data_IF_920046548580
#
_entry.id   IF_920046548580
#
_cell.length_a   1.000
_cell.length_b   1.000
_cell.length_c   1.000
_cell.angle_alpha   90.00
_cell.angle_beta   90.00
_cell.angle_gamma   90.00
#
_symmetry.space_group_name_H-M   'P 1'
#
loop_
_entity.id
_entity.type
_entity.pdbx_description
1 polymer ?
#
# COMPACT_ATOMS: atom_id res chain seq x y z
N UNK A 1 30.51 78.67 -14.59
CA UNK A 1 31.26 77.70 -14.81
C UNK A 1 30.90 76.01 -14.16
N UNK A 2 29.54 76.10 -14.06
CA UNK A 2 29.16 75.51 -12.70
C UNK A 2 27.26 74.53 -13.61
N UNK A 3 27.51 73.88 -14.46
CA UNK A 3 26.31 73.80 -14.77
C UNK A 3 25.86 72.47 -15.88
N UNK A 4 26.95 71.49 -15.75
CA UNK A 4 27.89 70.41 -16.38
C UNK A 4 27.83 69.20 -15.59
N UNK A 5 27.31 69.21 -14.56
CA UNK A 5 27.58 68.43 -13.36
C UNK A 5 26.16 67.43 -12.58
N UNK A 6 25.00 67.75 -13.16
CA UNK A 6 23.61 67.26 -12.70
C UNK A 6 22.70 66.39 -14.04
N UNK A 7 23.24 66.61 -14.84
CA UNK A 7 22.62 65.93 -15.86
C UNK A 7 22.90 64.32 -15.88
N UNK A 8 24.30 63.57 -15.63
CA UNK A 8 24.65 62.28 -15.61
C UNK A 8 24.21 61.37 -14.37
N UNK A 9 23.22 62.32 -12.87
CA UNK A 9 22.95 61.42 -12.16
C UNK A 9 21.29 60.96 -12.47
N UNK A 10 20.67 61.65 -13.68
CA UNK A 10 19.12 61.50 -13.54
C UNK A 10 18.81 60.16 -14.21
N UNK A 11 19.68 59.33 -15.29
CA UNK A 11 19.13 58.26 -16.28
C UNK A 11 19.95 56.78 -15.80
N UNK A 12 20.55 57.10 -14.96
CA UNK A 12 20.52 55.79 -14.13
C UNK A 12 19.16 55.25 -12.88
N UNK A 13 18.43 55.70 -12.88
CA UNK A 13 17.53 55.28 -11.19
C UNK A 13 16.10 54.84 -12.66
N UNK A 14 16.25 54.47 -13.68
CA UNK A 14 14.80 54.37 -13.73
C UNK A 14 14.62 52.99 -14.76
N UNK A 15 15.56 52.40 -14.85
CA UNK A 15 16.05 50.88 -15.53
C UNK A 15 15.89 49.67 -14.56
N UNK A 16 15.37 50.23 -13.46
CA UNK A 16 15.57 48.80 -12.22
C UNK A 16 13.99 48.55 -11.70
N UNK A 17 13.20 48.16 -12.75
CA UNK A 17 11.63 48.07 -12.14
C UNK A 17 10.12 47.31 -13.21
N UNK A 18 11.26 46.66 -13.91
CA UNK A 18 10.42 45.53 -14.92
C UNK A 18 10.70 44.29 -14.76
N UNK A 19 10.42 43.90 -13.27
CA UNK A 19 10.58 42.69 -13.29
C UNK A 19 9.05 42.36 -13.33
N UNK A 20 9.04 41.54 -14.75
CA UNK A 20 8.14 40.81 -15.25
C UNK A 20 7.85 39.53 -14.20
N UNK A 21 6.85 39.85 -13.52
CA UNK A 21 6.07 38.37 -13.21
C UNK A 21 5.39 37.99 -14.10
N UNK A 22 6.21 37.24 -14.77
CA UNK A 22 5.39 36.10 -15.54
C UNK A 22 4.59 35.22 -14.58
N UNK A 23 3.07 34.88 -14.48
CA UNK A 23 2.70 33.89 -13.68
C UNK A 23 3.23 32.18 -14.54
N UNK A 24 3.69 31.37 -13.85
CA UNK A 24 4.49 30.17 -13.48
C UNK A 24 3.11 29.57 -13.82
N UNK A 25 2.28 29.52 -14.78
CA UNK A 25 0.93 28.48 -15.06
C UNK A 25 1.46 27.11 -14.95
N UNK A 26 2.10 26.30 -13.63
CA UNK A 26 1.97 25.19 -13.53
C UNK A 26 0.83 24.47 -14.45
N UNK A 27 0.95 23.98 -15.56
CA UNK A 27 0.23 22.98 -16.39
C UNK A 27 0.44 21.57 -15.98
N UNK A 28 -0.77 21.59 -14.76
CA UNK A 28 -0.90 20.46 -13.99
C UNK A 28 -0.97 19.42 -15.00
N UNK A 29 -0.23 18.66 -15.93
CA UNK A 29 -0.85 17.42 -16.50
C UNK A 29 -1.25 16.89 -15.85
N UNK A 30 -2.21 16.65 -15.55
CA UNK A 30 -2.92 15.36 -15.04
C UNK A 30 -2.93 14.11 -16.37
N UNK A 31 -1.92 13.34 -16.13
CA UNK A 31 -1.81 12.16 -16.64
C UNK A 31 -2.49 11.55 -16.23
N UNK A 32 -3.99 10.96 -17.19
CA UNK A 32 -4.81 9.79 -16.91
C UNK A 32 -3.82 8.55 -17.21
N UNK A 33 -3.56 8.45 -16.05
CA UNK A 33 -2.79 6.56 -16.09
C UNK A 33 -3.84 5.53 -16.29
N UNK A 34 -3.63 5.19 -17.83
CA UNK A 34 -4.58 4.15 -17.89
C UNK A 34 -4.13 3.25 -16.83
N UNK A 35 -5.56 2.73 -15.87
CA UNK A 35 -5.30 1.62 -15.06
C UNK A 35 -5.83 0.10 -15.46
N UNK A 36 -4.90 -0.65 -15.72
CA UNK A 36 -5.30 -1.93 -16.25
C UNK A 36 -5.54 -2.84 -14.88
N UNK A 37 -6.62 -3.21 -14.83
CA UNK A 37 -6.80 -4.47 -14.24
C UNK A 37 -6.84 -5.66 -14.61
N UNK A 38 -6.35 -6.33 -13.30
CA UNK A 38 -6.26 -7.71 -13.87
C UNK A 38 -6.68 -8.73 -13.04
N UNK A 39 -7.81 -9.46 -13.43
CA UNK A 39 -9.05 -10.23 -12.80
C UNK A 39 -8.23 -11.20 -11.91
N UNK A 40 -8.53 -11.45 -10.59
CA UNK A 40 -7.20 -12.61 -10.33
C UNK A 40 -8.25 -13.69 -9.49
N UNK A 41 -8.45 -15.36 -10.16
CA UNK A 41 -9.79 -15.94 -9.86
C UNK A 41 -9.02 -17.05 -9.42
N UNK A 42 -9.98 -18.11 -9.51
CA UNK A 42 -9.31 -19.37 -8.62
C UNK A 42 -8.68 -20.17 -9.70
N UNK A 43 -8.90 -19.81 -10.94
CA UNK A 43 -7.66 -20.28 -11.98
C UNK A 43 -6.22 -19.87 -12.00
N UNK A 44 -5.84 -18.70 -11.06
CA UNK A 44 -4.75 -18.00 -10.86
C UNK A 44 -4.17 -18.54 -9.49
N UNK A 45 -4.90 -18.99 -8.70
CA UNK A 45 -4.57 -20.52 -7.55
C UNK A 45 -5.06 -19.77 -6.19
N UNK A 46 -5.73 -18.42 -6.09
CA UNK A 46 -6.88 -18.05 -5.09
C UNK A 46 -7.62 -19.78 -4.59
N UNK A 47 -7.56 -20.16 -3.20
CA UNK A 47 -8.65 -20.66 -2.88
C UNK A 47 -10.05 -20.77 -3.08
N UNK A 48 -10.72 -19.59 -3.10
CA UNK A 48 -12.17 -18.64 -2.71
C UNK A 48 -12.14 -18.03 -3.68
N UNK A 49 -13.21 -17.53 -4.83
CA UNK A 49 -13.50 -16.14 -5.52
C UNK A 49 -13.68 -14.74 -4.19
N UNK A 50 -14.73 -15.29 -3.28
CA UNK A 50 -15.23 -14.32 -2.48
C UNK A 50 -14.02 -14.33 -1.26
N UNK A 51 -13.62 -13.16 -1.40
CA UNK A 51 -12.88 -12.37 -0.47
C UNK A 51 -13.58 -11.12 1.09
N UNK A 52 -13.21 -11.77 2.31
CA UNK A 52 -13.85 -11.46 3.06
C UNK A 52 -13.12 -10.25 4.17
N UNK A 53 -11.62 -10.42 3.54
CA UNK A 53 -10.74 -9.28 4.38
C UNK A 53 -9.55 -9.44 3.30
N UNK A 54 -9.11 -8.18 3.36
CA UNK A 54 -7.62 -8.13 2.74
C UNK A 54 -7.19 -6.79 3.26
N UNK A 55 -5.56 -7.86 3.15
CA UNK A 55 -4.34 -6.84 4.03
C UNK A 55 -2.65 -6.58 3.17
N UNK A 56 -2.22 -5.51 2.99
CA UNK A 56 -0.86 -5.49 2.72
C UNK A 56 0.19 -5.69 3.66
N UNK A 57 0.79 -6.65 3.75
CA UNK A 57 2.13 -5.98 4.86
C UNK A 57 3.18 -5.72 5.00
N UNK A 58 3.82 -5.30 5.72
CA UNK A 58 5.08 -4.14 5.39
C UNK A 58 6.23 -4.56 4.60
N UNK A 59 6.14 -5.96 4.07
CA UNK A 59 6.73 -6.41 2.92
C UNK A 59 6.55 -5.97 1.69
N UNK A 60 5.15 -5.87 1.53
CA UNK A 60 4.55 -6.04 0.16
C UNK A 60 3.67 -7.07 -0.27
N UNK A 61 3.55 -8.14 0.64
CA UNK A 61 2.50 -9.15 0.43
C UNK A 61 0.81 -8.97 0.42
N UNK A 62 0.36 -9.20 -0.24
CA UNK A 62 -1.30 -9.22 -0.71
C UNK A 62 -1.81 -10.60 0.38
N UNK A 63 -2.17 -10.35 1.64
CA UNK A 63 -3.52 -11.19 2.31
C UNK A 63 -4.91 -11.15 2.04
N UNK A 64 -5.13 -12.33 1.88
CA UNK A 64 -6.43 -12.19 1.04
C UNK A 64 -7.56 -13.63 2.32
N UNK A 65 -8.27 -13.07 2.92
CA UNK A 65 -9.22 -13.90 3.76
C UNK A 65 -10.05 -14.54 2.91
N UNK A 66 -10.64 -15.97 2.98
CA UNK A 66 -11.83 -16.24 2.55
C UNK A 66 -12.88 -16.97 3.46
N UNK A 67 -13.45 -17.71 2.59
CA UNK A 67 -14.32 -18.80 3.40
C UNK A 67 -13.83 -20.03 3.16
N UNK A 68 -12.44 -20.17 2.60
CA UNK A 68 -11.92 -21.70 2.36
C UNK A 68 -9.86 -21.67 2.58
N UNK A 69 -10.13 -20.46 3.34
CA UNK A 69 -8.39 -20.46 3.54
C UNK A 69 -7.97 -18.80 3.36
N UNK A 70 -6.64 -18.70 4.34
CA UNK A 70 -5.58 -17.43 3.92
C UNK A 70 -5.18 -17.72 3.07
N UNK A 71 -4.84 -16.84 2.01
CA UNK A 71 -4.35 -16.52 0.59
C UNK A 71 -3.15 -15.43 0.68
N UNK A 72 -1.60 -15.55 0.63
CA UNK A 72 -0.38 -14.72 0.67
C UNK A 72 -0.33 -15.01 -0.92
N UNK A 73 -0.04 -13.61 -1.18
CA UNK A 73 0.01 -13.08 -2.63
C UNK A 73 1.34 -12.35 -2.87
N UNK A 74 2.47 -12.95 -3.31
CA UNK A 74 3.55 -12.04 -3.85
C UNK A 74 3.68 -11.47 -5.17
N UNK A 75 2.48 -11.56 -6.04
CA UNK A 75 2.74 -10.68 -7.07
C UNK A 75 2.68 -11.69 -8.49
N UNK A 76 3.02 -13.04 -8.13
CA UNK A 76 3.08 -13.74 -8.96
C UNK A 76 2.13 -15.36 -8.69
N UNK A 77 2.18 -15.77 -7.48
CA UNK A 77 2.02 -16.70 -6.95
C UNK A 77 0.94 -16.76 -5.41
N UNK A 78 0.13 -17.67 -5.39
CA UNK A 78 -0.82 -17.68 -4.17
C UNK A 78 0.38 -19.03 -3.30
N UNK A 79 0.26 -18.64 -1.59
CA UNK A 79 0.70 -19.60 -0.66
C UNK A 79 -0.97 -19.44 0.10
N UNK A 80 -1.30 -21.04 0.04
CA UNK A 80 -2.57 -20.91 1.01
C UNK A 80 -2.22 -21.55 1.88
N UNK A 81 -3.13 -20.99 3.07
CA UNK A 81 -2.91 -21.56 4.91
C UNK A 81 -4.45 -21.91 4.80
N UNK A 82 -4.45 -23.55 5.48
CA UNK A 82 -5.86 -24.33 5.50
C UNK A 82 -5.68 -24.78 6.86
N UNK A 83 -6.73 -24.84 7.25
CA UNK A 83 -6.81 -25.63 8.69
C UNK A 83 -6.54 -26.89 8.92
N UNK A 84 -5.52 -27.35 9.22
CA UNK A 84 -5.66 -29.18 8.98
C UNK A 84 -5.37 -29.59 10.51
N UNK A 85 -5.71 -30.70 11.06
CA UNK A 85 -6.00 -31.52 11.84
C UNK A 85 -4.66 -31.70 12.66
N UNK A 86 -3.95 -31.55 14.03
CA UNK A 86 -2.54 -31.98 14.41
C UNK A 86 -1.30 -31.68 13.23
N UNK A 87 -1.33 -29.85 12.94
CA UNK A 87 -0.30 -29.12 11.94
C UNK A 87 -0.47 -27.92 12.57
N UNK A 88 0.96 -27.51 12.52
CA UNK A 88 1.00 -25.77 12.03
C UNK A 88 0.04 -25.21 11.03
N UNK A 89 -0.83 -25.36 11.17
CA UNK A 89 -1.85 -24.84 10.97
C UNK A 89 -2.89 -23.64 11.47
N UNK A 90 -3.82 -23.20 10.75
CA UNK A 90 -4.61 -22.01 11.21
C UNK A 90 -5.82 -22.73 11.85
N UNK A 91 -6.64 -22.20 12.71
CA UNK A 91 -7.60 -22.81 13.57
C UNK A 91 -8.89 -23.11 12.66
N UNK A 92 -9.38 -22.07 11.36
CA UNK A 92 -10.23 -22.16 10.94
C UNK A 92 -10.00 -21.80 9.16
N UNK A 93 -10.67 -22.14 8.09
CA UNK A 93 -10.59 -22.06 7.19
C UNK A 93 -10.94 -20.26 6.88
N UNK A 94 -12.05 -19.71 7.27
CA UNK A 94 -13.54 -18.77 7.32
C UNK A 94 -12.27 -17.66 8.26
N UNK A 95 -12.21 -16.68 7.27
CA UNK A 95 -11.45 -15.67 7.61
C UNK A 95 -12.38 -14.56 7.46
N UNK A 96 -12.05 -13.91 8.66
CA UNK A 96 -13.07 -13.13 9.34
C UNK A 96 -11.92 -11.26 8.89
N UNK A 97 -10.73 -11.24 9.62
CA UNK A 97 -10.24 -10.19 9.65
C UNK A 97 -8.21 -10.58 9.45
N UNK A 98 -7.42 -9.45 9.19
CA UNK A 98 -5.88 -9.97 9.01
C UNK A 98 -5.51 -8.60 9.49
N UNK A 99 -4.49 -8.33 10.37
CA UNK A 99 -3.66 -7.27 10.78
C UNK A 99 -2.04 -7.47 10.88
N UNK A 100 -1.35 -6.74 10.46
CA UNK A 100 0.01 -6.91 11.05
C UNK A 100 0.43 -6.18 12.68
N UNK A 101 1.32 -6.78 13.35
CA UNK A 101 1.93 -6.56 14.28
C UNK A 101 2.80 -5.70 14.00
N UNK A 102 3.27 -4.85 15.31
CA UNK A 102 5.07 -4.25 14.82
C UNK A 102 6.21 -4.84 15.06
N UNK A 103 6.15 -6.06 14.99
CA UNK A 103 7.09 -7.12 15.01
C UNK A 103 7.32 -7.91 13.61
N UNK A 104 6.35 -7.65 12.86
CA UNK A 104 5.78 -8.25 11.33
C UNK A 104 5.46 -9.43 11.45
N UNK A 105 4.24 -9.72 12.60
CA UNK A 105 3.85 -11.21 12.76
C UNK A 105 2.82 -10.75 11.96
N UNK A 106 1.67 -11.39 11.37
CA UNK A 106 0.17 -11.45 10.69
C UNK A 106 -0.13 -12.16 11.83
N UNK A 107 -1.30 -11.37 12.06
CA UNK A 107 -2.47 -11.96 12.74
C UNK A 107 -4.02 -11.67 11.66
N UNK A 108 -4.56 -13.07 12.41
CA UNK A 108 -5.41 -13.40 11.26
C UNK A 108 -6.70 -14.08 12.30
N UNK A 109 -7.93 -13.71 12.39
CA UNK A 109 -9.13 -13.78 12.93
C UNK A 109 -9.74 -14.81 11.98
N UNK A 110 -10.27 -16.08 12.48
CA UNK A 110 -10.94 -16.72 11.82
C UNK A 110 -12.03 -17.56 12.96
N UNK A 111 -12.99 -17.82 12.82
CA UNK A 111 -14.74 -18.45 13.21
C UNK A 111 -14.38 -19.21 14.31
N UNK A 112 -13.06 -19.53 14.61
CA UNK A 112 -12.42 -20.26 15.82
C UNK A 112 -11.70 -20.06 16.72
N UNK A 113 -11.43 -18.96 16.33
CA UNK A 113 -9.84 -18.66 17.51
C UNK A 113 -9.02 -17.28 16.15
N UNK A 114 -8.37 -16.86 17.26
CA UNK A 114 -7.43 -15.93 16.47
C UNK A 114 -5.96 -16.52 16.13
N UNK A 115 -5.58 -16.36 15.04
CA UNK A 115 -4.27 -17.25 14.75
C UNK A 115 -2.90 -15.84 14.39
N UNK A 116 -1.53 -16.25 15.34
CA UNK A 116 -0.34 -15.42 14.75
C UNK A 116 0.45 -16.04 14.01
N UNK A 117 0.95 -15.80 13.09
CA UNK A 117 1.98 -16.32 11.79
C UNK A 117 3.16 -15.52 11.94
N UNK A 118 4.09 -16.26 12.00
CA UNK A 118 5.36 -15.45 11.99
C UNK A 118 5.62 -15.40 10.68
N UNK A 119 5.92 -14.40 9.57
CA UNK A 119 6.52 -14.91 8.44
C UNK A 119 7.96 -15.48 8.20
N UNK A 120 8.68 -15.24 8.83
CA UNK A 120 10.10 -15.89 8.86
C UNK A 120 10.17 -16.80 8.91
N UNK A 121 9.58 -17.88 10.36
CA UNK A 121 9.58 -19.21 10.68
C UNK A 121 7.83 -19.76 10.04
N UNK A 122 7.41 -19.62 9.55
CA UNK A 122 6.01 -19.88 8.98
C UNK A 122 5.48 -20.57 10.32
N UNK A 123 5.98 -20.50 11.22
CA UNK A 123 4.91 -20.91 12.74
C UNK A 123 3.89 -20.15 13.06
N UNK A 124 2.52 -21.05 13.33
CA UNK A 124 1.67 -20.34 13.88
C UNK A 124 1.17 -20.77 14.76
N UNK A 125 0.64 -20.05 15.69
CA UNK A 125 0.38 -19.68 17.02
C UNK A 125 -1.10 -19.50 16.97
N UNK A 126 -2.10 -20.79 17.58
CA UNK A 126 -3.33 -20.83 18.05
C UNK A 126 -3.82 -19.88 19.13
N UNK A 127 -4.88 -19.33 19.28
CA UNK A 127 -5.45 -18.54 20.40
C UNK A 127 -7.08 -18.61 19.91
N UNK A 128 -7.48 -19.77 21.05
CA UNK A 128 -8.90 -20.14 20.52
C UNK A 128 -9.76 -19.46 21.73
N UNK A 129 -11.18 -19.31 20.85
CA UNK A 129 -12.12 -17.99 21.64
C UNK A 129 -12.91 -19.08 22.39
N UNK A 130 -12.94 -18.76 24.08
CA UNK A 130 -13.78 -18.83 24.92
C UNK A 130 -15.18 -18.97 24.43
#
# INVERSE_FOLDING_TARGET
MVIKRHFKKLITTTLVGITVLTPINKLSYAQSKNLIFNNINIEQGISQSTIEAIFQDSEGYIWLGTNDGLNRYNGYEFKIYNYEEYQNSISHNGITDITEDKYGNIWVNTVSGVNKINKKTEKIKMYPIE
#
